data_IF_471642285055
#
_entry.id   IF_471642285055
#
_cell.length_a   1.000
_cell.length_b   1.000
_cell.length_c   1.000
_cell.angle_alpha   90.00
_cell.angle_beta   90.00
_cell.angle_gamma   90.00
#
_symmetry.space_group_name_H-M   'P 1'
#
loop_
_entity.id
_entity.type
_entity.pdbx_description
1 polymer ?
#
# COMPACT_ATOMS: atom_id res chain seq x y z
N UNK A 1 -17.56 -29.09 22.01
CA UNK A 1 -17.14 -28.93 20.09
C UNK A 1 -16.91 -27.43 21.02
N UNK A 2 -15.89 -26.68 20.32
CA UNK A 2 -14.90 -25.49 20.82
C UNK A 2 -16.19 -24.61 19.84
N UNK A 3 -16.99 -23.55 20.22
CA UNK A 3 -17.43 -22.94 19.06
C UNK A 3 -16.84 -21.75 19.23
N UNK A 4 -16.57 -20.90 18.33
CA UNK A 4 -15.99 -19.62 17.67
C UNK A 4 -17.25 -18.18 17.51
N UNK A 5 -16.43 -17.38 17.78
CA UNK A 5 -17.89 -15.83 17.29
C UNK A 5 -17.89 -15.94 15.69
N UNK A 6 -18.74 -16.08 15.56
CA UNK A 6 -18.78 -15.95 13.75
C UNK A 6 -19.40 -14.51 13.09
N UNK A 7 -18.27 -13.58 12.83
CA UNK A 7 -18.66 -12.17 12.93
C UNK A 7 -19.22 -12.26 11.07
N UNK A 8 -20.65 -11.40 11.04
CA UNK A 8 -21.31 -11.51 9.41
C UNK A 8 -19.90 -10.78 8.31
N UNK A 9 -20.70 -11.17 7.80
CA UNK A 9 -19.16 -11.47 6.26
C UNK A 9 -19.78 -10.05 4.98
N UNK A 10 -18.92 -9.80 4.45
CA UNK A 10 -19.55 -9.09 3.69
C UNK A 10 -19.34 -10.10 2.05
N UNK A 11 -20.68 -9.54 1.61
CA UNK A 11 -20.86 -10.22 0.24
C UNK A 11 -19.53 -10.87 -0.43
N UNK A 12 -18.73 -10.46 -0.99
CA UNK A 12 -16.98 -10.72 -1.52
C UNK A 12 -16.26 -11.48 -0.87
N UNK A 13 -16.76 -11.86 0.98
CA UNK A 13 -16.13 -12.66 1.74
C UNK A 13 -16.90 -13.81 1.97
N UNK A 14 -17.97 -14.11 2.15
CA UNK A 14 -19.06 -14.94 2.08
C UNK A 14 -18.84 -15.59 0.35
N UNK A 15 -18.93 -14.83 -0.81
CA UNK A 15 -18.38 -15.77 -1.98
C UNK A 15 -16.89 -16.23 -1.81
N UNK A 16 -16.22 -15.92 -1.58
CA UNK A 16 -14.87 -16.85 -0.97
C UNK A 16 -14.47 -17.56 -0.23
N UNK A 17 -15.37 -17.16 0.58
CA UNK A 17 -15.53 -18.74 1.69
C UNK A 17 -16.01 -19.64 1.45
N UNK A 18 -17.33 -19.48 0.24
CA UNK A 18 -18.29 -20.57 -0.01
C UNK A 18 -17.16 -21.13 -0.96
N UNK A 19 -16.15 -20.80 -2.26
CA UNK A 19 -15.93 -21.09 -2.68
C UNK A 19 -14.61 -22.10 -1.89
N UNK A 20 -13.73 -21.79 -1.03
CA UNK A 20 -12.61 -22.21 -0.58
C UNK A 20 -13.75 -23.45 0.37
N UNK A 21 -14.63 -23.32 1.22
CA UNK A 21 -15.31 -24.42 1.61
C UNK A 21 -15.75 -25.65 0.67
N UNK A 22 -16.20 -25.36 -0.58
CA UNK A 22 -16.24 -26.39 -1.37
C UNK A 22 -15.12 -26.94 -1.72
N UNK A 23 -14.12 -27.01 -1.89
CA UNK A 23 -12.87 -28.07 -2.39
C UNK A 23 -11.83 -27.83 -1.33
N UNK A 24 -11.70 -27.22 -0.32
CA UNK A 24 -10.82 -26.98 1.01
C UNK A 24 -9.11 -26.87 0.23
N UNK A 25 -9.27 -26.59 -1.09
CA UNK A 25 -7.68 -26.90 -1.65
C UNK A 25 -6.41 -26.69 -0.63
N UNK A 26 -5.36 -27.26 -0.75
CA UNK A 26 -3.99 -26.91 -0.49
C UNK A 26 -3.73 -25.17 -0.48
N UNK A 27 -3.99 -24.70 -1.66
CA UNK A 27 -3.30 -23.48 -1.61
C UNK A 27 -4.82 -22.82 -2.37
N UNK A 28 -5.07 -21.60 -1.20
CA UNK A 28 -6.09 -20.14 -1.98
C UNK A 28 -5.48 -19.43 -1.58
N UNK A 29 -5.65 -18.47 -2.74
CA UNK A 29 -5.08 -17.24 -3.13
C UNK A 29 -6.19 -15.89 -3.25
N UNK A 30 -6.63 -14.87 -2.18
CA UNK A 30 -7.41 -14.00 -2.07
C UNK A 30 -6.69 -12.58 -2.38
N UNK A 31 -6.59 -11.73 -3.38
CA UNK A 31 -6.59 -10.63 -4.27
C UNK A 31 -7.79 -9.71 -4.01
N UNK A 32 -7.53 -8.91 -2.38
CA UNK A 32 -8.52 -7.99 -2.29
C UNK A 32 -8.29 -6.74 -1.73
N UNK A 33 -8.37 -5.34 -2.25
CA UNK A 33 -7.81 -3.98 -2.17
C UNK A 33 -7.75 -3.96 -0.52
N UNK A 34 -6.78 -2.99 -0.30
CA UNK A 34 -6.98 -2.46 1.16
C UNK A 34 -8.03 -2.06 1.85
N UNK A 35 -8.66 -1.77 3.58
CA UNK A 35 -9.68 -1.90 3.63
C UNK A 35 -10.75 -2.84 3.12
N UNK A 36 -10.78 -3.97 2.56
CA UNK A 36 -11.67 -4.92 1.95
C UNK A 36 -12.28 -5.82 3.06
N UNK A 37 -11.39 -5.75 4.18
CA UNK A 37 -11.47 -6.80 5.56
C UNK A 37 -10.93 -8.20 5.22
N UNK A 38 -9.47 -8.50 4.86
CA UNK A 38 -9.05 -9.61 4.13
C UNK A 38 -8.64 -10.85 5.77
N UNK A 39 -8.69 -10.11 6.85
CA UNK A 39 -7.70 -10.63 8.32
C UNK A 39 -9.81 -11.00 8.62
N UNK A 40 -10.60 -10.40 8.39
CA UNK A 40 -11.75 -11.16 8.84
C UNK A 40 -12.34 -12.40 8.27
N UNK A 41 -11.98 -12.16 7.02
CA UNK A 41 -11.81 -13.39 5.95
C UNK A 41 -11.11 -14.66 6.77
N UNK A 42 -9.62 -13.82 6.64
CA UNK A 42 -8.89 -15.25 6.81
C UNK A 42 -8.93 -16.16 8.23
N UNK A 43 -9.98 -15.09 9.28
CA UNK A 43 -10.04 -15.51 10.41
C UNK A 43 -11.51 -16.60 10.39
N UNK A 44 -12.43 -16.37 9.88
CA UNK A 44 -13.71 -16.91 9.39
C UNK A 44 -13.14 -18.08 8.58
N UNK A 45 -11.95 -17.91 7.98
CA UNK A 45 -11.83 -19.71 7.36
C UNK A 45 -10.73 -20.11 8.28
N UNK A 46 -9.97 -19.65 9.05
CA UNK A 46 -9.48 -20.52 10.59
C UNK A 46 -10.55 -21.07 11.31
N UNK A 47 -11.51 -20.60 11.66
CA UNK A 47 -12.26 -20.74 12.32
C UNK A 47 -13.08 -21.81 12.02
N UNK A 48 -14.05 -21.77 11.02
CA UNK A 48 -14.83 -23.10 10.31
C UNK A 48 -13.88 -24.42 10.40
N UNK A 49 -12.51 -24.18 10.01
CA UNK A 49 -11.72 -25.37 9.79
C UNK A 49 -11.28 -25.86 11.32
N UNK A 50 -11.19 -24.86 12.27
CA UNK A 50 -10.92 -25.59 13.34
C UNK A 50 -12.11 -26.12 14.11
N UNK A 51 -12.67 -25.74 13.50
CA UNK A 51 -14.49 -26.22 14.20
C UNK A 51 -14.72 -27.78 13.83
N UNK A 52 -14.79 -28.05 12.47
CA UNK A 52 -14.64 -29.13 11.67
C UNK A 52 -13.70 -30.07 12.13
N UNK A 53 -12.59 -29.72 12.84
CA UNK A 53 -11.43 -30.15 12.88
C UNK A 53 -10.73 -30.80 11.85
N UNK A 54 -11.03 -30.10 10.90
CA UNK A 54 -9.93 -30.13 9.18
C UNK A 54 -8.71 -29.60 9.72
N UNK A 55 -8.34 -28.54 10.71
CA UNK A 55 -6.96 -28.09 11.42
C UNK A 55 -7.23 -28.02 12.86
N UNK A 56 -5.82 -28.04 13.00
CA UNK A 56 -5.63 -28.34 14.67
C UNK A 56 -4.61 -27.11 15.06
N UNK A 57 -3.99 -26.01 14.45
CA UNK A 57 -3.33 -25.24 14.36
C UNK A 57 -3.60 -24.23 13.12
N UNK A 58 -3.80 -22.51 13.72
CA UNK A 58 -3.10 -21.60 12.87
C UNK A 58 -1.93 -21.15 13.18
N UNK A 59 -1.31 -20.78 11.97
CA UNK A 59 0.05 -20.17 11.79
C UNK A 59 -0.49 -18.79 11.00
N UNK A 60 0.22 -17.62 11.37
CA UNK A 60 -0.45 -16.21 10.57
C UNK A 60 1.22 -16.07 10.52
N UNK A 61 1.75 -15.57 9.03
CA UNK A 61 2.74 -15.13 8.28
C UNK A 61 2.69 -13.80 7.98
N UNK A 62 3.18 -12.34 8.76
CA UNK A 62 3.17 -10.92 8.25
C UNK A 62 4.29 -10.45 8.02
N UNK A 63 4.68 -9.61 7.56
CA UNK A 63 5.52 -8.53 7.39
C UNK A 63 6.24 -8.16 8.11
N UNK A 64 5.76 -7.60 9.47
CA UNK A 64 6.11 -6.84 10.55
C UNK A 64 5.87 -7.51 11.68
N UNK A 65 6.32 -6.91 12.88
CA UNK A 65 6.43 -7.38 14.32
C UNK A 65 5.13 -6.33 14.53
N UNK A 66 4.98 -5.58 14.25
CA UNK A 66 3.59 -4.71 14.72
C UNK A 66 2.26 -5.34 14.53
N UNK A 67 2.80 -6.22 13.08
CA UNK A 67 0.95 -6.85 12.78
C UNK A 67 0.50 -7.97 13.13
N UNK A 68 1.91 -8.24 14.00
CA UNK A 68 1.51 -9.69 15.23
C UNK A 68 0.81 -9.58 16.02
N UNK A 69 0.86 -8.61 16.62
CA UNK A 69 -0.11 -7.68 17.76
C UNK A 69 -1.60 -7.61 17.44
N UNK A 70 -1.85 -6.74 16.16
CA UNK A 70 -2.83 -6.62 15.51
C UNK A 70 -3.94 -7.92 15.19
N UNK A 71 -3.06 -8.71 14.46
CA UNK A 71 -3.25 -10.38 14.37
C UNK A 71 -4.04 -10.91 15.73
N UNK A 72 -3.38 -11.47 16.50
CA UNK A 72 -3.29 -11.42 17.85
C UNK A 72 -4.52 -10.85 18.36
N UNK A 73 -4.95 -9.73 18.34
CA UNK A 73 -5.78 -8.97 18.91
C UNK A 73 -7.15 -9.30 17.92
N UNK A 74 -6.65 -9.49 16.73
CA UNK A 74 -8.16 -9.50 15.81
C UNK A 74 -8.72 -11.03 16.07
N UNK A 75 -7.98 -11.92 16.30
CA UNK A 75 -7.98 -13.49 16.30
C UNK A 75 -8.86 -13.80 17.65
N UNK A 76 -8.38 -13.17 19.00
CA UNK A 76 -8.98 -12.74 20.41
C UNK A 76 -10.77 -12.68 20.23
N UNK A 77 -10.77 -11.38 19.45
CA UNK A 77 -12.21 -11.52 19.14
C UNK A 77 -13.21 -12.23 18.68
N UNK A 78 -12.49 -13.36 17.69
CA UNK A 78 -13.63 -14.47 17.63
C UNK A 78 -13.21 -16.04 18.06
N UNK A 79 -12.18 -15.51 18.99
CA UNK A 79 -12.37 -16.52 20.16
C UNK A 79 -10.86 -17.71 20.08
N UNK A 80 -10.35 -16.97 18.96
CA UNK A 80 -8.95 -18.12 18.46
C UNK A 80 -7.67 -17.54 19.20
N UNK A 81 -6.82 -18.10 20.16
CA UNK A 81 -5.72 -17.89 20.76
C UNK A 81 -4.65 -17.89 20.35
N UNK A 82 -4.02 -16.58 19.60
CA UNK A 82 -3.01 -17.08 18.98
C UNK A 82 -1.68 -15.90 19.58
N UNK A 83 -0.63 -16.61 19.78
CA UNK A 83 0.97 -16.01 20.39
C UNK A 83 1.70 -15.32 19.48
N UNK A 84 1.69 -13.91 19.74
CA UNK A 84 2.34 -13.03 18.75
C UNK A 84 3.65 -13.02 19.44
N UNK A 85 3.83 -13.14 20.83
CA UNK A 85 5.69 -13.67 21.44
C UNK A 85 6.56 -14.61 21.09
N UNK A 86 5.88 -15.80 20.16
CA UNK A 86 6.34 -16.47 19.56
C UNK A 86 7.65 -16.23 18.97
N UNK A 87 9.18 -16.36 19.35
CA UNK A 87 10.53 -16.77 18.75
C UNK A 87 11.16 -17.73 18.35
N UNK A 88 12.34 -17.32 17.41
CA UNK A 88 12.94 -18.25 17.01
C UNK A 88 13.31 -19.47 18.18
N UNK A 89 13.47 -19.18 19.63
CA UNK A 89 14.39 -19.61 20.48
C UNK A 89 13.11 -20.48 21.36
N UNK A 90 11.57 -19.88 21.25
CA UNK A 90 10.73 -20.33 22.07
C UNK A 90 10.50 -21.64 21.68
N UNK A 91 9.54 -22.49 22.76
CA UNK A 91 8.64 -23.27 22.55
C UNK A 91 7.65 -23.14 22.10
N UNK A 92 6.46 -23.63 21.03
CA UNK A 92 4.87 -23.53 20.82
C UNK A 92 4.65 -23.45 22.39
N UNK A 93 3.44 -22.60 22.81
CA UNK A 93 2.40 -22.50 23.96
C UNK A 93 1.49 -23.86 23.28
N UNK A 94 1.61 -24.82 24.42
CA UNK A 94 0.31 -25.68 24.34
C UNK A 94 -1.20 -25.13 24.48
N UNK A 95 -1.25 -24.10 24.92
CA UNK A 95 -2.57 -23.58 25.51
C UNK A 95 -3.32 -22.35 24.47
N UNK A 96 -2.21 -22.45 23.46
CA UNK A 96 -2.48 -21.48 22.16
C UNK A 96 -2.84 -22.59 21.05
N UNK A 97 -4.22 -21.72 20.33
CA UNK A 97 -4.27 -22.23 18.79
C UNK A 97 -3.51 -21.95 17.62
N UNK A 98 -2.40 -21.31 18.23
CA UNK A 98 -1.20 -20.41 17.08
C UNK A 98 -0.43 -19.89 17.42
N UNK A 99 0.11 -19.43 16.14
CA UNK A 99 1.08 -18.45 16.47
C UNK A 99 1.25 -17.95 15.42
N UNK A 100 1.98 -16.03 15.68
CA UNK A 100 1.53 -15.24 14.65
C UNK A 100 3.09 -14.94 14.79
N UNK A 101 4.28 -14.97 13.04
CA UNK A 101 5.54 -14.78 13.29
C UNK A 101 5.93 -14.39 11.78
N UNK A 102 6.87 -13.54 11.75
CA UNK A 102 7.32 -12.83 10.82
C UNK A 102 7.70 -13.53 9.26
N UNK A 103 7.64 -12.91 8.55
CA UNK A 103 9.15 -13.46 7.09
C UNK A 103 9.86 -13.63 7.32
N UNK A 104 10.63 -12.36 8.28
CA UNK A 104 12.31 -12.95 8.73
C UNK A 104 12.42 -13.64 9.51
N UNK A 105 11.51 -14.08 10.59
CA UNK A 105 11.36 -14.80 11.24
C UNK A 105 11.51 -16.34 10.97
N UNK A 106 10.33 -16.79 9.73
CA UNK A 106 10.10 -17.73 8.94
C UNK A 106 11.77 -17.97 8.03
N UNK A 107 12.48 -16.85 7.32
CA UNK A 107 13.47 -17.26 6.50
C UNK A 107 14.40 -17.55 7.35
N UNK A 108 14.62 -16.84 8.87
CA UNK A 108 16.25 -17.22 9.34
C UNK A 108 16.08 -18.99 10.12
N UNK A 109 14.69 -19.09 10.03
CA UNK A 109 14.74 -20.49 10.73
C UNK A 109 13.88 -21.24 9.73
N UNK A 110 13.82 -21.76 8.82
CA UNK A 110 12.63 -22.55 8.23
C UNK A 110 12.20 -24.05 8.53
N UNK A 111 13.28 -24.55 8.77
CA UNK A 111 12.99 -25.76 9.17
C UNK A 111 12.78 -26.09 10.89
N UNK A 112 12.76 -24.96 11.77
CA UNK A 112 12.07 -24.92 12.99
C UNK A 112 10.38 -24.79 12.71
N UNK A 113 10.69 -23.67 11.80
CA UNK A 113 8.94 -23.59 11.24
C UNK A 113 8.72 -24.87 10.94
N UNK A 114 8.87 -25.30 9.82
CA UNK A 114 8.70 -26.83 9.16
C UNK A 114 8.30 -27.88 10.38
N UNK A 115 8.83 -28.14 10.95
CA UNK A 115 8.81 -29.04 12.99
C UNK A 115 7.20 -28.52 13.37
N UNK A 116 7.58 -27.01 13.65
CA UNK A 116 6.25 -26.36 14.27
C UNK A 116 4.79 -26.73 13.00
N UNK A 117 4.78 -26.65 12.19
CA UNK A 117 3.63 -26.69 11.35
C UNK A 117 3.41 -28.15 10.82
N UNK A 118 4.32 -28.95 10.86
CA UNK A 118 3.90 -30.69 10.59
C UNK A 118 3.47 -31.19 11.83
N UNK A 119 4.17 -30.86 13.12
CA UNK A 119 3.49 -31.24 14.52
C UNK A 119 1.90 -31.60 14.40
N UNK A 120 0.91 -30.73 13.57
CA UNK A 120 -0.75 -31.11 13.95
C UNK A 120 -0.90 -30.49 12.11
N UNK A 121 -1.98 -30.63 12.23
CA UNK A 121 -2.69 -30.05 11.29
C UNK A 121 -2.97 -29.08 11.35
N UNK A 122 -2.15 -28.52 10.03
CA UNK A 122 -2.07 -26.23 9.99
C UNK A 122 -2.21 -26.05 8.74
N UNK A 123 -3.42 -24.91 8.87
CA UNK A 123 -3.78 -23.88 8.10
C UNK A 123 -2.49 -22.73 8.59
N UNK A 124 -1.81 -22.24 7.20
CA UNK A 124 -1.01 -21.02 7.10
C UNK A 124 -1.47 -19.91 6.78
N UNK A 125 -1.67 -18.62 7.21
CA UNK A 125 -2.10 -17.21 6.72
C UNK A 125 -0.98 -16.76 6.56
N UNK A 126 -0.71 -16.73 4.87
CA UNK A 126 0.39 -15.90 4.77
C UNK A 126 -0.54 -14.09 4.40
N UNK A 127 0.01 -13.13 5.09
CA UNK A 127 -0.64 -11.92 4.89
C UNK A 127 -0.13 -11.05 3.87
N UNK A 128 -0.16 -10.45 3.03
CA UNK A 128 0.59 -9.94 1.82
C UNK A 128 1.97 -10.61 1.55
N UNK A 129 1.46 -11.26 1.00
CA UNK A 129 2.38 -12.62 0.86
C UNK A 129 3.33 -12.02 -0.18
N UNK A 130 3.33 -11.08 -1.17
CA UNK A 130 4.25 -10.64 -1.76
C UNK A 130 5.45 -10.30 -1.20
N UNK A 131 5.52 -9.60 0.20
CA UNK A 131 6.74 -9.77 0.73
C UNK A 131 7.73 -11.22 1.28
N UNK A 132 6.67 -11.98 1.01
CA UNK A 132 7.66 -13.33 0.75
C UNK A 132 8.88 -13.17 -0.22
N UNK A 133 8.84 -12.39 -0.48
CA UNK A 133 10.14 -12.49 -1.72
C UNK A 133 10.85 -11.12 -1.49
N UNK A 134 10.96 -10.39 -0.61
CA UNK A 134 11.50 -9.48 -0.62
C UNK A 134 12.95 -9.08 -0.08
N UNK A 135 13.05 -10.71 0.28
CA UNK A 135 14.72 -11.09 0.06
C UNK A 135 14.70 -12.40 -0.38
N UNK A 136 15.49 -12.60 -1.45
CA UNK A 136 15.36 -13.95 -2.03
C UNK A 136 15.76 -14.86 -1.35
N UNK A 137 16.44 -14.87 -0.02
CA UNK A 137 16.73 -16.34 1.16
C UNK A 137 14.82 -16.00 1.40
N UNK A 138 14.02 -15.57 1.77
CA UNK A 138 13.13 -15.54 2.25
C UNK A 138 11.89 -16.60 1.99
N UNK A 139 11.91 -16.07 0.40
CA UNK A 139 11.06 -16.84 -0.59
C UNK A 139 11.12 -18.24 -0.33
N UNK A 140 12.50 -18.87 -0.37
CA UNK A 140 13.00 -19.91 -0.54
C UNK A 140 12.51 -20.61 1.30
N UNK A 141 12.84 -19.69 1.82
CA UNK A 141 12.79 -20.49 3.64
C UNK A 141 11.49 -20.45 3.95
N UNK A 142 10.47 -19.89 3.62
CA UNK A 142 9.04 -19.46 3.59
C UNK A 142 8.39 -20.95 2.84
N UNK A 143 8.93 -20.99 1.71
CA UNK A 143 8.63 -22.48 1.18
C UNK A 143 8.61 -23.66 1.83
N UNK A 144 10.34 -23.45 2.13
CA UNK A 144 10.57 -25.19 3.03
C UNK A 144 10.17 -25.12 4.09
N UNK A 145 9.79 -24.04 4.85
CA UNK A 145 8.65 -24.20 6.34
C UNK A 145 7.27 -24.76 5.65
N UNK A 146 6.79 -24.51 4.50
CA UNK A 146 5.55 -24.62 4.59
C UNK A 146 4.88 -25.43 3.57
N UNK A 147 5.90 -26.12 2.41
CA UNK A 147 5.69 -26.57 1.26
C UNK A 147 4.46 -27.92 1.78
N UNK A 148 4.44 -28.65 3.01
CA UNK A 148 4.12 -29.90 3.35
C UNK A 148 2.81 -29.40 4.37
N UNK A 149 2.05 -28.63 4.27
CA UNK A 149 0.98 -28.26 5.40
C UNK A 149 -0.35 -28.46 4.56
N UNK A 150 -1.36 -28.79 5.20
CA UNK A 150 -1.94 -28.65 4.70
C UNK A 150 -2.96 -27.99 3.63
N UNK A 151 -3.08 -26.27 4.66
CA UNK A 151 -3.64 -25.80 4.11
C UNK A 151 -2.98 -24.14 4.19
N UNK A 152 -3.28 -23.36 2.75
CA UNK A 152 -1.94 -22.59 2.90
C UNK A 152 -3.12 -21.36 2.24
N UNK A 153 -3.49 -19.94 3.16
CA UNK A 153 -4.25 -18.93 2.44
C UNK A 153 -3.26 -17.93 2.20
N UNK A 154 -3.29 -17.57 1.10
CA UNK A 154 -2.33 -16.65 0.64
C UNK A 154 -2.93 -14.82 0.22
N UNK A 155 -3.36 -14.22 1.29
CA UNK A 155 -3.89 -12.80 1.30
C UNK A 155 -3.06 -11.75 0.47
N UNK A 156 -3.22 -10.84 -0.42
CA UNK A 156 -2.73 -9.57 -0.73
C UNK A 156 -3.94 -8.54 -1.60
N UNK A 157 -3.40 -7.31 -1.23
CA UNK A 157 -3.92 -5.94 -2.07
C UNK A 157 -3.63 -5.74 -3.13
N UNK A 158 -2.46 -6.20 -3.32
CA UNK A 158 -1.57 -5.95 -4.74
C UNK A 158 -0.97 -7.35 -5.09
N UNK A 159 -1.27 -8.49 -5.86
CA UNK A 159 -0.79 -9.31 -6.10
C UNK A 159 0.23 -9.02 -7.28
N UNK A 160 1.49 -8.20 -7.31
CA UNK A 160 2.58 -7.69 -7.96
C UNK A 160 3.54 -7.64 -6.96
N UNK A 161 5.03 -7.42 -7.08
CA UNK A 161 6.06 -7.57 -6.87
C UNK A 161 7.07 -6.31 -7.73
N UNK A 162 7.86 -6.09 -6.85
CA UNK A 162 8.87 -5.19 -8.14
C UNK A 162 9.92 -5.70 -8.29
N UNK A 163 9.88 -7.19 -8.64
CA UNK A 163 11.00 -7.90 -9.01
C UNK A 163 10.38 -9.43 -9.98
N UNK A 164 10.84 -9.68 -11.02
CA UNK A 164 10.66 -10.84 -11.74
C UNK A 164 10.46 -12.33 -10.90
N UNK A 165 10.76 -12.27 -9.67
CA UNK A 165 11.08 -13.60 -8.98
C UNK A 165 9.54 -13.97 -8.94
N UNK A 166 9.01 -15.05 -8.94
CA UNK A 166 7.83 -15.81 -8.74
C UNK A 166 7.51 -16.07 -6.95
N UNK A 167 6.22 -15.02 -6.37
CA UNK A 167 5.89 -15.68 -5.59
C UNK A 167 5.37 -17.18 -5.10
N UNK A 168 6.20 -17.33 -3.56
CA UNK A 168 5.96 -18.62 -2.93
C UNK A 168 4.25 -19.13 -2.94
N UNK A 169 4.00 -20.23 -3.37
CA UNK A 169 2.77 -20.94 -3.77
C UNK A 169 1.67 -19.64 -4.39
N UNK A 170 2.16 -18.76 -5.04
CA UNK A 170 1.09 -17.97 -6.38
C UNK A 170 1.31 -19.24 -7.17
N UNK A 171 -0.16 -19.61 -7.29
CA UNK A 171 -0.05 -19.65 -9.36
C UNK A 171 0.28 -18.52 -10.27
N UNK A 172 0.79 -19.00 -11.90
CA UNK A 172 1.54 -18.50 -12.82
C UNK A 172 1.00 -18.69 -14.54
N UNK A 173 -0.25 -18.32 -15.10
CA UNK A 173 -0.88 -18.10 -15.76
C UNK A 173 0.25 -17.69 -17.04
N UNK A 174 0.35 -18.18 -18.37
CA UNK A 174 0.62 -17.21 -19.08
C UNK A 174 -0.38 -16.53 -19.70
N UNK A 175 -0.14 -15.55 -20.23
CA UNK A 175 -1.35 -14.19 -20.44
C UNK A 175 -1.49 -14.54 -22.17
N UNK A 176 -0.69 -15.15 -22.63
CA UNK A 176 -0.34 -15.75 -24.23
C UNK A 176 0.52 -14.21 -24.76
N UNK A 177 0.83 -13.71 -24.33
CA UNK A 177 2.18 -12.49 -24.68
C UNK A 177 3.33 -13.16 -24.55
N UNK A 178 3.24 -14.40 -23.68
CA UNK A 178 4.86 -14.57 -23.15
C UNK A 178 5.23 -14.09 -21.65
N UNK A 179 3.82 -13.41 -21.19
CA UNK A 179 4.08 -13.34 -19.78
C UNK A 179 3.45 -14.23 -18.51
N UNK A 180 4.15 -14.32 -17.35
CA UNK A 180 3.55 -15.13 -16.29
C UNK A 180 2.70 -13.99 -15.64
N UNK A 181 1.33 -14.43 -15.55
CA UNK A 181 0.35 -13.85 -14.52
C UNK A 181 -0.18 -14.17 -13.41
N UNK A 182 -0.36 -13.72 -12.40
CA UNK A 182 -0.11 -14.64 -10.65
C UNK A 182 -2.32 -14.07 -10.69
N UNK A 183 -2.55 -15.87 -10.83
CA UNK A 183 -3.70 -15.79 -10.92
C UNK A 183 -4.21 -16.49 -9.08
N UNK A 184 -5.38 -15.28 -8.79
CA UNK A 184 -5.87 -15.57 -7.82
C UNK A 184 -6.89 -16.80 -7.86
N UNK A 185 -7.27 -17.22 -6.33
CA UNK A 185 -8.76 -17.91 -6.69
C UNK A 185 -10.20 -17.17 -6.61
N UNK A 186 -9.74 -15.81 -6.05
CA UNK A 186 -10.43 -15.34 -5.60
C UNK A 186 -10.15 -13.28 -6.15
N UNK A 187 -11.07 -12.46 -6.22
CA UNK A 187 -10.32 -11.41 -6.17
C UNK A 187 -11.73 -10.38 -6.15
N UNK A 188 -11.30 -9.76 -5.60
CA UNK A 188 -12.20 -8.07 -4.67
C UNK A 188 -11.31 -7.09 -5.22
N UNK A 189 -11.50 -6.00 -5.82
CA UNK A 189 -10.74 -5.31 -6.55
C UNK A 189 -11.25 -3.86 -6.10
N UNK A 190 -10.77 -2.71 -6.38
CA UNK A 190 -10.71 -1.45 -6.21
C UNK A 190 -12.27 -0.66 -6.55
N UNK A 191 -12.47 -1.32 -8.13
CA UNK A 191 -13.82 -0.97 -8.72
C UNK A 191 -14.62 -1.70 -8.09
N UNK A 192 -14.90 -3.24 -7.33
CA UNK A 192 -15.49 -3.88 -6.64
C UNK A 192 -16.13 -3.44 -5.01
N UNK A 193 -14.72 -2.95 -4.69
CA UNK A 193 -15.25 -2.24 -3.42
C UNK A 193 -15.96 -0.64 -3.09
N UNK A 194 -15.27 -0.06 -4.45
CA UNK A 194 -16.34 0.59 -4.47
C UNK A 194 -17.85 0.81 -4.59
N UNK A 195 -18.25 -0.42 -5.69
CA UNK A 195 -19.70 -0.42 -6.03
C UNK A 195 -20.35 -0.84 -4.61
N UNK A 196 -19.66 -1.80 -3.89
CA UNK A 196 -19.84 -2.37 -2.54
C UNK A 196 -19.88 -0.77 -1.34
N UNK A 197 -19.44 0.48 -2.08
CA UNK A 197 -19.37 0.92 -0.72
C UNK A 197 -18.30 1.28 0.20
N UNK A 198 -17.80 -0.01 -0.04
CA UNK A 198 -16.88 -0.64 0.93
C UNK A 198 -15.34 0.46 1.37
N UNK A 199 -15.11 1.42 0.34
CA UNK A 199 -13.89 2.38 0.00
C UNK A 199 -14.79 3.69 -0.66
N UNK A 200 -13.55 4.51 -0.42
CA UNK A 200 -14.18 5.59 -0.85
C UNK A 200 -13.14 6.35 -1.88
N UNK A 201 -14.08 7.22 -3.13
CA UNK A 201 -13.13 7.36 -4.29
C UNK A 201 -11.56 8.34 -3.40
N UNK A 202 -10.98 8.28 -4.49
CA UNK A 202 -9.40 8.69 -4.54
C UNK A 202 -9.66 10.22 -5.53
N UNK A 203 -9.90 11.42 -5.47
CA UNK A 203 -9.19 12.40 -6.51
C UNK A 203 -7.98 12.77 -6.74
N UNK A 204 -7.48 12.55 -7.65
CA UNK A 204 -5.58 12.94 -8.17
C UNK A 204 -5.82 14.61 -8.49
N UNK A 205 -5.16 15.12 -7.92
CA UNK A 205 -4.49 16.40 -7.91
C UNK A 205 -3.36 16.43 -8.47
N UNK A 206 -2.71 16.77 -9.80
CA UNK A 206 -1.65 16.57 -10.68
C UNK A 206 -0.88 18.00 -10.31
N UNK A 207 0.16 18.07 -9.90
CA UNK A 207 1.04 19.46 -9.89
C UNK A 207 2.29 19.58 -10.99
N UNK A 208 2.39 20.41 -11.62
CA UNK A 208 3.52 20.61 -12.94
C UNK A 208 4.41 21.54 -12.26
N UNK A 209 5.41 22.36 -13.29
CA UNK A 209 5.99 23.38 -12.96
C UNK A 209 7.51 23.32 -13.16
N UNK A 210 7.88 24.65 -13.87
CA UNK A 210 9.51 24.76 -14.35
C UNK A 210 10.45 24.23 -13.39
N UNK A 211 11.23 23.54 -13.52
CA UNK A 211 12.56 22.83 -12.73
C UNK A 211 13.90 23.59 -13.09
N UNK A 212 14.87 23.64 -12.29
CA UNK A 212 16.13 24.16 -13.17
C UNK A 212 16.98 23.37 -11.98
N UNK A 213 17.97 23.07 -12.75
CA UNK A 213 19.19 22.10 -11.63
C UNK A 213 21.18 22.38 -12.51
N UNK A 214 21.44 22.63 -12.06
CA UNK A 214 23.02 22.23 -12.31
C UNK A 214 23.57 20.75 -12.14
N UNK A 215 24.18 20.26 -13.57
CA UNK A 215 24.93 19.33 -13.74
C UNK A 215 26.54 19.22 -12.91
N UNK A 216 27.02 17.96 -13.01
CA UNK A 216 27.96 17.90 -12.37
C UNK A 216 29.18 18.49 -13.21
N UNK A 217 28.74 18.69 -14.88
CA UNK A 217 30.06 19.45 -15.34
C UNK A 217 29.45 21.18 -15.38
N UNK A 218 29.04 21.76 -14.90
CA UNK A 218 28.34 22.90 -14.09
C UNK A 218 27.59 23.68 -15.28
N UNK A 219 26.93 22.84 -16.23
CA UNK A 219 26.00 23.07 -17.26
C UNK A 219 24.55 23.47 -16.38
N UNK A 220 23.88 24.56 -16.65
CA UNK A 220 22.59 24.67 -16.09
C UNK A 220 21.47 23.74 -16.59
N UNK A 221 20.51 23.22 -16.90
CA UNK A 221 19.29 22.54 -17.67
C UNK A 221 17.84 23.43 -16.68
N UNK A 222 17.23 23.09 -17.42
CA UNK A 222 15.63 23.32 -17.09
C UNK A 222 14.63 22.35 -17.87
N UNK A 223 13.89 22.07 -17.15
CA UNK A 223 12.57 21.28 -17.52
C UNK A 223 11.66 21.50 -17.39
N UNK A 224 10.03 21.16 -17.40
CA UNK A 224 8.64 21.38 -17.13
C UNK A 224 8.39 19.46 -16.35
N UNK A 225 8.11 19.25 -15.31
CA UNK A 225 7.59 18.48 -14.72
C UNK A 225 6.02 18.05 -15.87
N UNK A 226 6.02 16.95 -16.62
CA UNK A 226 4.96 16.54 -17.10
C UNK A 226 5.31 16.28 -19.12
N UNK A 227 6.37 17.18 -19.00
CA UNK A 227 6.98 17.06 -20.68
C UNK A 227 7.42 16.07 -20.53
N UNK A 228 7.42 15.22 -22.19
CA UNK A 228 8.38 14.14 -22.66
C UNK A 228 10.03 14.67 -22.33
N UNK A 229 10.42 13.71 -21.46
CA UNK A 229 11.71 13.92 -21.19
C UNK A 229 12.39 12.50 -21.19
N UNK A 230 13.59 12.34 -21.24
CA UNK A 230 14.29 10.71 -20.84
C UNK A 230 14.46 10.95 -19.44
N UNK A 231 14.52 9.77 -18.85
CA UNK A 231 14.38 8.75 -18.07
C UNK A 231 15.49 10.04 -16.78
N UNK A 232 16.07 9.97 -17.35
CA UNK A 232 17.54 10.48 -16.01
C UNK A 232 16.95 11.99 -16.46
N UNK A 233 16.66 12.76 -17.29
CA UNK A 233 16.11 13.87 -17.16
C UNK A 233 14.75 14.24 -16.31
N UNK A 234 13.84 13.61 -16.51
CA UNK A 234 12.85 13.07 -15.26
C UNK A 234 12.88 12.95 -14.09
N UNK A 235 14.13 11.94 -13.86
CA UNK A 235 14.39 11.59 -12.04
C UNK A 235 14.97 12.95 -11.35
N UNK A 236 15.84 13.79 -12.50
CA UNK A 236 16.33 15.30 -11.80
C UNK A 236 15.35 16.18 -11.84
N UNK A 237 14.32 16.34 -12.99
CA UNK A 237 13.35 17.52 -12.48
C UNK A 237 12.47 17.10 -11.33
N UNK A 238 12.06 15.72 -11.14
CA UNK A 238 11.30 15.37 -9.91
C UNK A 238 11.82 15.26 -8.44
N UNK A 239 13.41 15.16 -8.78
CA UNK A 239 13.94 15.14 -7.42
C UNK A 239 13.99 17.03 -7.24
N UNK A 240 14.03 17.61 -8.03
CA UNK A 240 14.70 19.52 -8.22
C UNK A 240 12.96 19.69 -7.64
N UNK A 241 12.16 19.24 -8.21
CA UNK A 241 10.47 19.57 -7.05
C UNK A 241 10.50 19.16 -6.08
N UNK A 242 11.11 17.65 -5.86
CA UNK A 242 10.78 17.99 -4.08
C UNK A 242 11.55 18.42 -3.45
N UNK A 243 13.07 19.16 -3.45
CA UNK A 243 14.00 20.03 -2.95
C UNK A 243 13.11 20.93 -1.58
N UNK A 244 13.35 20.59 -0.25
CA UNK A 244 12.59 21.34 0.45
C UNK A 244 12.73 23.28 0.33
N UNK A 245 13.84 23.51 -0.34
CA UNK A 245 14.63 24.51 -0.45
C UNK A 245 13.67 25.49 -1.40
N UNK A 246 13.28 24.60 -2.49
CA UNK A 246 12.47 24.96 -3.99
C UNK A 246 11.63 25.76 -3.36
N UNK A 247 10.64 25.92 -4.30
CA UNK A 247 9.06 26.71 -4.31
C UNK A 247 7.88 25.85 -4.30
N UNK A 248 8.30 24.72 -5.27
CA UNK A 248 7.33 23.70 -5.45
C UNK A 248 6.88 22.88 -4.71
N UNK A 249 7.54 22.14 -3.80
CA UNK A 249 7.33 21.52 -2.40
C UNK A 249 6.60 22.16 -1.45
N UNK A 250 6.58 23.32 -1.38
CA UNK A 250 5.98 24.37 -0.49
C UNK A 250 4.73 24.46 -0.76
N UNK A 251 4.59 25.17 -1.97
CA UNK A 251 3.33 25.48 -2.71
C UNK A 251 2.11 24.27 -2.94
N UNK A 252 3.05 23.17 -3.05
CA UNK A 252 1.79 21.97 -2.78
C UNK A 252 1.58 22.08 -1.57
N UNK A 253 2.35 21.40 -0.13
CA UNK A 253 2.06 21.43 0.88
C UNK A 253 1.20 22.48 1.59
N UNK A 254 1.03 24.10 0.69
CA UNK A 254 0.10 24.73 0.89
C UNK A 254 -1.44 24.46 0.34
N UNK A 255 -1.40 24.12 -0.98
CA UNK A 255 -2.39 23.65 -1.44
C UNK A 255 -2.95 22.77 -0.64
N UNK A 256 -2.36 21.55 -0.40
CA UNK A 256 -2.79 20.52 0.34
C UNK A 256 -3.41 20.62 1.96
N UNK A 257 -2.76 21.44 2.49
CA UNK A 257 -3.09 21.98 3.65
C UNK A 257 -4.95 22.94 3.81
N UNK A 258 -4.77 23.67 2.62
CA UNK A 258 -6.21 24.35 2.46
C UNK A 258 -7.07 23.44 2.18
N UNK A 259 -7.03 22.25 1.27
CA UNK A 259 -7.93 21.41 1.07
C UNK A 259 -8.15 20.42 2.03
N UNK A 260 -7.36 20.13 2.68
CA UNK A 260 -7.22 19.67 4.50
C UNK A 260 -8.59 20.75 5.09
N UNK A 261 -8.14 21.71 5.15
CA UNK A 261 -9.59 22.62 5.85
C UNK A 261 -10.69 22.88 5.56
N UNK A 262 -10.39 22.85 3.66
CA UNK A 262 -11.80 22.49 3.55
C UNK A 262 -12.70 21.08 4.00
N UNK A 263 -12.16 20.00 3.74
CA UNK A 263 -12.25 18.62 4.19
C UNK A 263 -12.88 18.69 5.90
N UNK A 264 -12.21 19.35 6.43
CA UNK A 264 -12.26 19.63 7.92
C UNK A 264 -13.75 20.21 8.40
N UNK A 265 -14.15 20.96 7.29
CA UNK A 265 -15.48 21.98 8.00
C UNK A 265 -16.36 20.80 7.88
N UNK A 266 -16.50 19.56 7.39
CA UNK A 266 -17.52 18.11 7.10
C UNK A 266 -16.92 17.21 8.02
N UNK A 267 -15.36 16.81 7.89
CA UNK A 267 -15.10 16.10 9.06
C UNK A 267 -13.71 16.59 9.86
N UNK A 268 -14.20 17.57 10.99
CA UNK A 268 -13.72 17.52 11.62
C UNK A 268 -11.98 17.36 12.27
N UNK A 269 -12.31 15.71 12.19
CA UNK A 269 -10.79 14.94 12.60
C UNK A 269 -10.16 14.75 11.56
N UNK A 270 -10.48 15.08 10.24
CA UNK A 270 -9.49 14.15 9.18
C UNK A 270 -8.53 14.77 8.89
N UNK A 271 -7.45 14.01 8.95
CA UNK A 271 -6.32 13.83 8.36
C UNK A 271 -5.13 13.48 6.80
N UNK A 272 -4.45 14.74 7.24
CA UNK A 272 -3.50 14.81 6.08
C UNK A 272 -2.11 13.68 6.00
N UNK A 273 -1.58 13.22 5.09
CA UNK A 273 -0.45 12.30 5.15
C UNK A 273 0.72 12.70 4.07
N UNK A 274 1.82 13.58 4.25
CA UNK A 274 2.75 13.81 3.36
C UNK A 274 3.78 12.22 3.29
N UNK A 275 4.17 11.92 2.26
CA UNK A 275 4.68 11.05 2.16
C UNK A 275 6.33 11.29 1.17
N UNK A 276 7.36 10.81 2.29
CA UNK A 276 8.63 11.99 1.97
C UNK A 276 9.81 10.44 1.25
N UNK A 277 10.42 10.93 0.86
CA UNK A 277 11.84 9.74 0.12
C UNK A 277 12.31 9.62 1.19
N UNK A 278 12.85 10.38 2.54
CA UNK A 278 14.32 10.16 3.62
C UNK A 278 13.82 10.65 4.44
N UNK A 279 14.47 10.62 5.83
CA UNK A 279 14.49 11.28 6.80
C UNK A 279 14.78 12.46 6.60
N UNK A 280 15.46 12.78 5.98
CA UNK A 280 16.47 14.82 6.01
C UNK A 280 14.68 15.17 5.26
N UNK A 281 14.61 15.55 3.84
CA UNK A 281 13.39 15.77 3.62
C UNK A 281 11.82 15.48 4.52
N UNK A 282 11.70 14.44 5.13
CA UNK A 282 10.44 14.49 5.83
C UNK A 282 10.65 15.70 7.09
N UNK A 283 11.65 16.01 7.67
CA UNK A 283 12.03 16.55 8.67
C UNK A 283 11.41 18.03 8.19
N UNK A 284 11.69 18.12 7.02
CA UNK A 284 11.92 19.71 6.88
C UNK A 284 10.48 19.80 6.02
N UNK A 285 9.80 19.03 5.56
CA UNK A 285 8.30 19.04 4.96
C UNK A 285 7.57 19.20 6.70
N UNK A 286 7.63 18.06 7.77
CA UNK A 286 6.96 18.41 8.90
C UNK A 286 7.41 19.94 9.37
N UNK A 287 8.75 20.57 9.22
CA UNK A 287 8.76 21.98 9.48
C UNK A 287 7.55 23.22 8.78
N UNK A 288 7.77 23.25 7.13
CA UNK A 288 7.18 23.46 6.44
C UNK A 288 5.56 23.54 7.26
N UNK A 289 4.79 22.10 7.13
CA UNK A 289 3.61 22.12 7.72
C UNK A 289 3.14 22.60 9.05
N UNK A 290 4.20 22.39 9.68
CA UNK A 290 4.16 23.06 11.00
C UNK A 290 3.91 24.57 11.04
N UNK A 291 4.32 25.43 9.96
CA UNK A 291 4.62 27.04 10.10
C UNK A 291 3.29 27.35 8.89
N UNK A 292 2.29 25.99 8.63
CA UNK A 292 1.06 26.65 7.85
C UNK A 292 0.27 26.15 8.86
N UNK A 293 -0.28 24.86 9.50
CA UNK A 293 -1.27 24.54 10.22
C UNK A 293 -1.09 25.19 11.59
N UNK A 294 -0.04 25.77 12.46
CA UNK A 294 0.60 26.49 13.75
C UNK A 294 0.08 25.53 14.84
N UNK A 295 -0.22 23.54 14.26
CA UNK A 295 -0.08 22.61 15.10
C UNK A 295 0.86 21.71 14.83
N UNK A 296 0.80 20.92 15.93
CA UNK A 296 2.48 19.71 16.14
C UNK A 296 2.21 18.82 14.84
N UNK A 297 2.93 18.61 14.25
CA UNK A 297 2.95 17.31 13.22
C UNK A 297 4.33 16.42 13.60
N UNK A 298 2.96 15.64 13.10
CA UNK A 298 4.19 13.92 13.81
C UNK A 298 4.61 13.24 12.59
N UNK A 299 6.36 13.05 12.76
CA UNK A 299 7.00 12.38 12.07
C UNK A 299 7.40 11.01 11.99
N UNK A 300 7.02 10.28 11.33
CA UNK A 300 7.78 8.53 11.30
C UNK A 300 8.35 8.28 10.32
N UNK A 301 9.37 7.62 11.25
CA UNK A 301 10.69 7.19 10.04
C UNK A 301 10.62 5.81 10.29
N UNK A 302 10.80 4.94 9.55
CA UNK A 302 11.09 3.88 9.30
C UNK A 302 11.75 2.63 10.63
N UNK A 303 13.10 3.82 10.92
CA UNK A 303 14.07 2.80 11.55
C UNK A 303 13.88 3.64 13.75
N UNK A 304 12.55 3.89 13.82
CA UNK A 304 12.71 4.99 15.14
C UNK A 304 12.12 3.68 15.59
N UNK A 305 12.57 3.79 17.00
CA UNK A 305 12.01 3.05 17.85
C UNK A 305 10.27 3.86 18.41
N UNK A 306 9.29 2.94 18.56
CA UNK A 306 7.96 3.71 19.18
C UNK A 306 7.28 4.24 17.86
N UNK A 307 7.61 4.15 16.74
CA UNK A 307 6.85 4.47 15.15
C UNK A 307 5.64 4.28 15.39
N UNK A 308 5.59 2.76 15.90
CA UNK A 308 3.54 2.06 15.86
C UNK A 308 3.35 3.06 16.52
N UNK A 309 3.61 3.17 17.84
CA UNK A 309 2.70 3.94 19.02
C UNK A 309 2.64 5.54 18.55
N UNK A 310 3.59 6.13 17.80
CA UNK A 310 2.97 7.31 17.31
C UNK A 310 2.19 7.50 15.85
N UNK A 311 1.77 6.39 15.18
CA UNK A 311 0.64 6.33 14.23
C UNK A 311 -0.35 5.61 15.42
N UNK A 312 -0.53 4.99 16.23
CA UNK A 312 -1.44 5.04 17.15
C UNK A 312 -2.24 6.37 17.80
N UNK A 313 -1.04 6.88 18.17
CA UNK A 313 -1.35 8.35 18.97
C UNK A 313 -1.83 9.08 17.92
N UNK A 314 -1.51 9.61 16.71
CA UNK A 314 -2.07 10.17 15.21
C UNK A 314 -3.31 9.79 14.98
N UNK A 315 -3.65 8.39 15.03
CA UNK A 315 -5.28 7.75 14.61
C UNK A 315 -5.88 8.41 15.32
N UNK A 316 -5.57 8.08 16.97
CA UNK A 316 -6.47 8.36 18.11
C UNK A 316 -6.85 10.30 17.94
N UNK A 317 -6.08 10.70 17.61
CA UNK A 317 -5.92 12.23 17.68
C UNK A 317 -6.55 12.73 16.64
N UNK A 318 -6.92 14.57 16.74
CA UNK A 318 -7.56 15.36 16.05
C UNK A 318 -6.08 15.84 15.16
N UNK A 319 -5.31 15.85 15.37
CA UNK A 319 -3.92 16.29 14.45
C UNK A 319 -4.14 15.97 13.14
N UNK A 320 -3.15 17.34 12.44
CA UNK A 320 -3.71 17.62 10.80
C UNK A 320 -2.96 16.65 10.02
N UNK A 321 -1.60 16.77 10.61
CA UNK A 321 -0.89 16.25 9.41
C UNK A 321 0.19 15.32 10.22
N UNK A 322 0.55 14.05 9.49
CA UNK A 322 1.77 13.15 9.66
C UNK A 322 2.41 13.59 8.49
N UNK A 323 3.59 12.96 8.51
CA UNK A 323 4.82 12.94 7.96
C UNK A 323 5.64 11.13 7.56
N UNK A 324 5.27 10.51 6.88
CA UNK A 324 6.22 9.57 6.72
C UNK A 324 7.33 9.10 5.54
N UNK A 325 8.15 8.28 6.32
CA UNK A 325 9.45 7.77 4.90
C UNK A 325 8.95 6.41 5.05
N UNK A 326 8.70 6.18 3.49
CA UNK A 326 8.91 4.75 3.22
C UNK A 326 7.68 3.64 3.98
N UNK A 327 7.88 4.04 5.27
CA UNK A 327 7.25 2.68 6.00
C UNK A 327 6.02 2.59 5.78
N UNK A 328 4.87 3.64 5.41
CA UNK A 328 3.40 3.43 5.09
C UNK A 328 3.16 2.63 4.34
N UNK A 329 3.83 1.72 3.75
CA UNK A 329 3.39 0.95 3.21
C UNK A 329 2.72 -0.50 4.04
N UNK A 330 3.06 -0.58 5.03
CA UNK A 330 2.70 -1.66 6.14
C UNK A 330 2.01 -1.04 7.33
N UNK A 331 0.72 -1.94 7.85
CA UNK A 331 0.51 -1.45 8.95
C UNK A 331 -0.04 -0.19 9.92
N UNK A 332 -0.04 0.73 9.03
CA UNK A 332 -0.62 1.82 9.21
C UNK A 332 -2.43 2.21 8.92
N UNK A 333 -3.18 1.65 9.59
CA UNK A 333 -4.51 2.00 9.36
C UNK A 333 -4.72 3.48 10.21
N UNK A 334 -5.08 4.21 9.69
CA UNK A 334 -5.34 5.41 9.87
C UNK A 334 -6.32 6.02 9.13
N UNK A 335 -7.91 5.59 9.57
CA UNK A 335 -8.71 5.71 8.19
C UNK A 335 -9.35 7.28 8.22
N UNK A 336 -9.23 8.06 9.29
CA UNK A 336 -9.38 9.42 9.27
C UNK A 336 -8.27 10.30 7.76
N UNK A 337 -7.41 9.56 7.81
CA UNK A 337 -6.36 10.33 6.20
C UNK A 337 -7.34 10.83 5.30
N UNK A 338 -7.48 11.44 4.85
CA UNK A 338 -8.47 12.09 3.89
C UNK A 338 -7.60 13.12 2.42
N UNK A 339 -6.67 13.36 3.22
CA UNK A 339 -5.91 14.51 1.82
C UNK A 339 -4.21 13.66 2.04
N UNK A 340 -3.44 13.43 0.92
CA UNK A 340 -2.14 12.69 0.59
C UNK A 340 -1.40 13.79 -0.18
N UNK A 341 -0.24 13.53 0.24
CA UNK A 341 1.17 14.55 -0.87
C UNK A 341 2.14 13.08 -1.06
N UNK A 342 1.99 13.10 -2.12
CA UNK A 342 3.13 12.09 -3.07
C UNK A 342 4.14 12.47 -3.14
N UNK A 343 4.87 12.57 -1.72
CA UNK A 343 6.60 14.16 -1.99
C UNK A 343 7.51 12.83 -1.83
N UNK A 344 7.37 11.59 -2.73
CA UNK A 344 8.82 11.00 -2.73
C UNK A 344 8.27 10.41 -4.39
N UNK A 345 10.19 10.03 -4.35
CA UNK A 345 10.53 9.61 -5.93
C UNK A 345 10.46 8.16 -6.09
N UNK A 346 9.82 7.68 -5.18
CA UNK A 346 9.14 5.89 -5.08
C UNK A 346 8.30 5.81 -6.83
N UNK A 347 8.63 5.03 -7.84
CA UNK A 347 7.62 5.37 -8.60
C UNK A 347 7.02 3.53 -9.42
N UNK A 348 7.22 2.85 -8.33
CA UNK A 348 7.15 1.31 -8.33
C UNK A 348 5.14 0.98 -8.11
N UNK A 349 4.89 0.18 -9.07
CA UNK A 349 3.15 -0.01 -8.92
C UNK A 349 2.79 -0.59 -7.96
N UNK A 350 3.13 -1.66 -6.84
CA UNK A 350 3.21 -1.97 -5.51
C UNK A 350 3.11 -0.52 -4.70
N UNK A 351 4.50 0.15 -4.55
CA UNK A 351 4.36 1.09 -3.37
C UNK A 351 3.28 2.13 -3.84
N UNK A 352 2.74 2.51 -5.26
CA UNK A 352 1.73 3.71 -5.33
C UNK A 352 0.78 3.19 -4.81
N UNK A 353 0.91 1.74 -5.23
CA UNK A 353 -1.14 1.10 -4.81
C UNK A 353 -1.03 1.07 -3.44
N UNK A 354 -0.41 0.76 -2.68
CA UNK A 354 -0.21 0.91 -0.91
C UNK A 354 -0.22 2.04 -0.38
N UNK A 355 0.47 2.84 -1.11
CA UNK A 355 0.42 4.79 -0.63
C UNK A 355 -1.08 4.94 -0.79
N UNK A 356 -1.47 4.44 -1.72
CA UNK A 356 -3.01 5.13 -2.24
C UNK A 356 -4.25 4.61 -1.16
N UNK A 357 -3.78 3.38 -1.10
CA UNK A 357 -4.63 2.04 -0.24
C UNK A 357 -4.49 2.86 1.35
N UNK A 358 -3.93 3.62 1.73
CA UNK A 358 -3.79 4.26 3.24
C UNK A 358 -4.96 5.55 2.74
N UNK A 359 -5.99 5.85 1.35
CA UNK A 359 -6.71 6.97 1.67
C UNK A 359 -7.99 6.24 1.25
N UNK A 360 -8.03 5.09 0.47
CA UNK A 360 -9.62 4.65 0.19
C UNK A 360 -10.71 4.39 1.37
N UNK A 361 -10.35 4.04 2.57
CA UNK A 361 -10.60 3.74 3.36
C UNK A 361 -12.29 4.77 3.65
N UNK A 362 -13.46 4.26 3.46
CA UNK A 362 -14.80 4.63 3.79
C UNK A 362 -14.88 4.48 5.20
N UNK A 363 -15.79 5.95 5.82
CA UNK A 363 -16.21 5.61 7.12
C UNK A 363 -17.86 6.40 6.94
N UNK A 364 -18.16 7.20 6.04
CA UNK A 364 -19.24 7.06 5.88
C UNK A 364 -19.33 7.58 4.44
N UNK A 365 -20.95 7.71 3.70
CA UNK A 365 -20.78 7.08 2.39
C UNK A 365 -20.90 8.78 1.74
N UNK A 366 -20.63 8.89 1.00
CA UNK A 366 -20.12 10.23 -0.12
C UNK A 366 -18.88 11.17 0.31
N UNK A 367 -18.15 10.37 1.16
CA UNK A 367 -16.40 10.62 1.28
C UNK A 367 -15.96 10.44 0.06
N UNK A 368 -14.86 11.44 -0.11
CA UNK A 368 -13.85 11.41 -0.84
C UNK A 368 -12.56 11.66 -0.64
N UNK A 369 -11.31 10.89 -1.00
CA UNK A 369 -9.66 11.88 -0.32
C UNK A 369 -9.50 12.33 -1.71
N UNK A 370 -8.24 13.04 -1.34
CA UNK A 370 -7.73 13.67 -2.53
C UNK A 370 -5.78 13.67 -2.17
N UNK A 371 -5.55 13.24 -3.13
CA UNK A 371 -4.04 13.40 -3.20
C UNK A 371 -3.53 13.91 -4.28
N UNK A 372 -2.01 14.59 -3.79
CA UNK A 372 -1.43 15.35 -4.68
C UNK A 372 -0.08 14.78 -5.27
N UNK A 373 0.03 14.62 -6.48
CA UNK A 373 0.86 14.12 -7.21
C UNK A 373 1.46 15.27 -7.97
N UNK A 374 3.28 15.24 -8.31
CA UNK A 374 3.63 15.65 -9.16
C UNK A 374 3.27 14.90 -10.35
N UNK A 375 2.96 15.68 -11.69
CA UNK A 375 3.14 15.62 -12.66
C UNK A 375 3.97 14.84 -13.64
N UNK A 376 4.51 13.60 -13.31
CA UNK A 376 5.37 12.85 -13.68
C UNK A 376 4.46 11.78 -14.23
N UNK A 377 4.94 11.04 -15.65
CA UNK A 377 4.27 10.23 -16.47
C UNK A 377 3.98 8.96 -16.20
N UNK A 378 4.65 8.40 -15.02
CA UNK A 378 4.68 6.77 -14.35
C UNK A 378 3.71 7.27 -13.41
N UNK A 379 3.54 8.14 -12.68
CA UNK A 379 2.47 8.84 -11.49
C UNK A 379 1.13 8.75 -12.17
N UNK A 380 1.15 9.76 -12.95
CA UNK A 380 -0.33 9.91 -13.56
C UNK A 380 -0.56 8.36 -14.46
N UNK A 381 -0.01 7.84 -15.00
CA UNK A 381 -0.49 6.26 -15.33
C UNK A 381 -0.64 5.35 -14.36
N UNK A 382 0.30 5.61 -13.08
CA UNK A 382 -0.52 4.53 -12.53
C UNK A 382 -1.86 5.06 -11.57
N UNK A 383 -1.99 6.74 -11.20
CA UNK A 383 -3.07 7.40 -11.03
C UNK A 383 -4.35 7.05 -12.01
N UNK A 384 -4.20 7.19 -13.30
CA UNK A 384 -4.87 6.68 -14.22
C UNK A 384 -6.21 5.80 -14.62
N UNK A 385 -4.97 4.43 -14.11
CA UNK A 385 -5.69 3.18 -13.77
C UNK A 385 -6.18 2.68 -12.94
N UNK A 386 -6.15 3.38 -11.89
CA UNK A 386 -6.98 3.07 -10.44
C UNK A 386 -8.11 4.15 -10.80
N UNK A 387 -8.05 4.84 -11.78
CA UNK A 387 -9.45 5.94 -12.35
C UNK A 387 -10.31 5.11 -12.96
N UNK A 388 -9.55 4.40 -13.52
CA UNK A 388 -10.33 3.78 -14.94
C UNK A 388 -11.15 2.17 -14.27
N UNK A 389 -10.44 1.71 -13.22
CA UNK A 389 -11.11 0.46 -12.26
C UNK A 389 -12.43 1.45 -11.65
N UNK A 390 -12.46 2.75 -11.22
CA UNK A 390 -13.68 3.16 -10.36
C UNK A 390 -14.73 3.52 -11.86
N UNK A 391 -14.51 4.17 -12.60
CA UNK A 391 -15.65 4.81 -14.03
C UNK A 391 -15.59 2.86 -14.67
N UNK A 392 -14.68 1.65 -14.36
CA UNK A 392 -15.58 0.74 -15.03
C UNK A 392 -17.11 0.05 -14.02
N UNK A 393 -16.82 0.54 -12.66
CA UNK A 393 -17.76 0.36 -11.62
C UNK A 393 -19.38 1.42 -12.13
N UNK A 394 -18.65 2.73 -12.61
CA UNK A 394 -20.25 3.36 -12.79
C UNK A 394 -20.25 3.63 -14.58
N UNK A 395 -20.21 2.02 -14.98
CA UNK A 395 -21.56 1.64 -15.92
C UNK A 395 -20.43 1.89 -17.00
N UNK A 396 -19.33 2.01 -17.62
CA UNK A 396 -19.04 2.10 -18.63
C UNK A 396 -18.72 1.07 -18.80
N UNK A 397 -18.83 0.50 -20.58
CA UNK A 397 -18.55 -0.87 -20.98
C UNK A 397 -16.63 -1.08 -21.30
N UNK A 398 -16.38 -2.55 -20.81
CA UNK A 398 -14.76 -2.44 -20.94
C UNK A 398 -14.61 -2.07 -22.84
N UNK A 399 -13.81 -1.22 -22.65
CA UNK A 399 -12.74 -0.78 -24.23
C UNK A 399 -11.85 -2.08 -23.77
N UNK A 400 -11.17 -3.09 -24.45
CA UNK A 400 -10.12 -3.99 -24.80
C UNK A 400 -8.50 -3.63 -24.64
N UNK A 401 -8.23 -3.80 -23.83
CA UNK A 401 -6.94 -3.47 -23.83
C UNK A 401 -6.24 -2.14 -24.10
N UNK A 402 -6.06 -1.73 -23.63
CA UNK A 402 -4.59 -0.51 -23.31
C UNK A 402 -3.85 -1.25 -22.58
N UNK A 403 -2.57 -1.85 -22.82
CA UNK A 403 -1.77 -2.66 -21.59
C UNK A 403 -0.87 -1.62 -21.51
N UNK A 404 -0.75 -1.17 -20.32
CA UNK A 404 0.42 -0.62 -19.74
C UNK A 404 1.67 -0.52 -20.92
N UNK A 405 2.10 0.79 -21.13
CA UNK A 405 3.68 0.55 -21.97
C UNK A 405 4.26 0.17 -21.11
N UNK A 406 4.73 -1.22 -21.51
CA UNK A 406 6.15 -2.19 -20.65
C UNK A 406 7.27 -1.39 -20.82
N UNK A 407 7.71 -0.75 -21.57
CA UNK A 407 8.64 0.09 -21.62
C UNK A 407 9.22 0.84 -20.48
N UNK A 408 7.54 1.32 -20.17
CA UNK A 408 7.64 2.85 -18.67
C UNK A 408 7.69 1.68 -17.69
N UNK A 409 7.23 0.14 -17.69
CA UNK A 409 7.26 -0.42 -16.14
C UNK A 409 8.46 -0.74 -16.35
N UNK A 410 9.23 -1.47 -17.03
CA UNK A 410 10.45 -1.94 -17.44
C UNK A 410 11.65 -1.10 -16.48
N UNK A 411 11.15 0.08 -16.95
CA UNK A 411 12.21 1.33 -16.55
C UNK A 411 12.23 1.71 -15.03
N UNK A 412 10.98 1.81 -14.84
CA UNK A 412 10.74 2.32 -13.30
C UNK A 412 11.35 0.63 -12.39
N UNK A 413 11.46 -0.64 -12.74
CA UNK A 413 11.33 -1.85 -12.24
C UNK A 413 13.00 -1.91 -12.23
N UNK A 414 13.88 -1.29 -13.20
CA UNK A 414 14.99 -1.61 -13.45
C UNK A 414 15.83 -1.01 -12.42
N UNK A 415 15.50 0.16 -11.65
CA UNK A 415 16.50 1.13 -11.03
C UNK A 415 16.68 0.83 -9.46
N UNK A 416 16.06 -0.37 -8.77
CA UNK A 416 16.85 -0.89 -7.91
C UNK A 416 17.74 -0.93 -7.36
N UNK A 417 19.07 -0.38 -8.33
CA UNK A 417 20.29 -1.06 -8.24
C UNK A 417 21.45 -0.03 -8.18
N UNK A 418 20.89 1.24 -7.91
CA UNK A 418 22.33 2.25 -7.89
C UNK A 418 20.93 3.39 -7.25
N UNK A 419 21.40 3.53 -5.89
CA UNK A 419 20.57 4.86 -5.53
C UNK A 419 22.00 5.78 -4.83
N UNK A 420 23.06 5.67 -5.08
CA UNK A 420 23.98 6.47 -4.17
C UNK A 420 25.18 7.35 -5.48
N UNK A 421 24.86 6.95 -6.40
CA UNK A 421 25.78 7.52 -7.95
C UNK A 421 25.14 8.72 -8.30
N UNK A 422 23.65 9.01 -8.07
CA UNK A 422 23.32 9.97 -8.91
C UNK A 422 23.13 11.29 -7.94
N UNK A 423 23.07 10.86 -6.64
CA UNK A 423 23.14 11.78 -5.37
C UNK A 423 23.52 12.85 -5.70
N UNK A 424 25.46 12.18 -6.04
CA UNK A 424 26.41 13.66 -6.06
C UNK A 424 26.60 14.25 -7.17
N UNK A 425 26.12 14.49 -7.97
CA UNK A 425 26.38 14.83 -9.51
C UNK A 425 25.64 15.93 -9.90
N UNK A 426 24.38 16.64 -9.19
CA UNK A 426 23.88 17.77 -9.15
C UNK A 426 23.20 18.60 -8.25
N UNK A 427 23.14 20.24 -8.75
CA UNK A 427 22.56 20.94 -7.64
C UNK A 427 21.47 21.45 -8.08
N UNK A 428 20.24 21.22 -7.67
CA UNK A 428 19.12 21.84 -7.19
C UNK A 428 19.10 23.41 -7.50
N UNK A 429 18.56 24.67 -8.24
CA UNK A 429 18.44 25.58 -8.73
C UNK A 429 17.23 25.83 -8.13
N UNK A 430 16.27 25.39 -8.29
CA UNK A 430 14.82 26.39 -8.04
C UNK A 430 13.19 25.27 -8.77
N UNK A 431 12.49 25.21 -7.97
CA UNK A 431 11.42 24.94 -9.17
C UNK A 431 9.82 25.22 -8.70
N UNK A 432 9.24 25.70 -9.37
CA UNK A 432 8.13 26.51 -9.35
C UNK A 432 6.49 25.44 -9.41
N UNK A 433 5.81 25.86 -8.87
CA UNK A 433 4.55 25.06 -8.39
C UNK A 433 3.07 25.13 -9.23
N UNK A 434 3.15 24.41 -10.25
CA UNK A 434 1.53 24.89 -11.09
C UNK A 434 0.67 23.70 -11.23
N UNK A 435 -0.85 23.88 -10.89
CA UNK A 435 -1.61 22.94 -11.06
C UNK A 435 -2.34 22.81 -12.17
N UNK A 436 -1.95 21.32 -12.86
CA UNK A 436 -1.81 21.36 -13.98
C UNK A 436 -3.02 20.22 -14.52
N UNK A 437 -3.57 19.82 -13.36
CA UNK A 437 -5.28 19.11 -13.62
C UNK A 437 -5.68 18.21 -13.08
N UNK A 438 -7.01 17.81 -13.11
CA UNK A 438 -7.71 16.89 -12.05
C UNK A 438 -7.48 15.76 -12.34
N UNK A 439 -7.20 14.60 -12.35
CA UNK A 439 -7.88 13.11 -12.86
C UNK A 439 -8.98 12.69 -12.22
N UNK A 440 -9.70 12.56 -12.85
CA UNK A 440 -10.94 12.54 -12.34
C UNK A 440 -11.65 11.46 -13.61
N UNK A 441 -12.59 10.35 -13.64
CA UNK A 441 -13.23 9.92 -14.53
C UNK A 441 -12.20 9.39 -15.63
N UNK A 442 -10.81 9.08 -15.99
CA UNK A 442 -9.94 8.48 -16.53
C UNK A 442 -9.21 9.65 -17.62
N UNK A 443 -9.83 10.94 -17.00
CA UNK A 443 -9.44 11.73 -18.77
C UNK A 443 -8.78 12.95 -17.48
N UNK A 444 -7.87 13.72 -18.00
CA UNK A 444 -6.69 14.50 -17.92
C UNK A 444 -7.61 16.28 -17.95
N UNK A 445 -8.35 16.79 -17.03
CA UNK A 445 -8.99 18.48 -17.11
C UNK A 445 -7.56 19.07 -16.88
N UNK A 446 -7.59 19.82 -18.16
CA UNK A 446 -6.85 21.19 -17.78
C UNK A 446 -7.84 22.16 -17.59
N UNK A 447 -7.52 23.10 -16.46
CA UNK A 447 -7.47 24.15 -16.36
C UNK A 447 -8.48 25.15 -16.65
N UNK A 448 -7.99 24.90 -18.17
CA UNK A 448 -8.64 25.78 -19.16
C UNK A 448 -10.54 25.43 -19.66
N UNK A 449 -10.55 24.50 -19.31
CA UNK A 449 -12.16 23.82 -19.44
C UNK A 449 -12.70 23.74 -17.79
N UNK A 450 -12.77 24.36 -17.11
CA UNK A 450 -13.64 24.77 -16.26
C UNK A 450 -14.26 26.41 -16.14
N UNK A 451 -15.70 26.49 -16.69
CA UNK A 451 -16.46 27.39 -16.46
C UNK A 451 -16.69 27.85 -15.29
N UNK A 452 -16.46 29.34 -15.18
CA UNK A 452 -16.65 30.05 -13.81
C UNK A 452 -17.09 30.01 -13.00
N UNK A 453 -18.26 28.91 -13.24
CA UNK A 453 -19.20 28.79 -11.76
C UNK A 453 -19.12 27.70 -10.75
N UNK A 454 -17.65 26.75 -11.01
CA UNK A 454 -17.38 26.05 -10.30
C UNK A 454 -15.62 26.54 -9.28
N UNK A 455 -15.45 27.73 -9.34
CA UNK A 455 -14.89 28.55 -8.64
C UNK A 455 -14.94 28.93 -6.89
N UNK A 456 -16.38 28.82 -7.12
CA UNK A 456 -16.81 29.22 -6.02
C UNK A 456 -17.13 28.59 -4.71
#
# INVERSE_FOLDING_TARGET
MRTFKKTNLRAWQQSALDKFLATKPQDFMAVATPGAGKTTFALRIATELMEDRTVERVIVVVPTEHLKTQWSAAAARVGLALDPAFTNSSAVNPSMDGIVVTYAQVGMHPFKHRAVASARRTLVILDEIHHAGDAKSWGDGVKEAYDDVNHRLALTGTPFRSDESPIPFVRYEDDGEGHKVSRADHTYDYGDALADGVVRPVVFLSYSGETRWRDSAGEEHSARLGDIMNVEQTARAWRTALDPKGEWIPAVLQAAHTRLMQMRRNMPDAGGLVLASDTTTARAYAKILKQLSNTPVSVILSDDPGSSDRIQEFADSTDEWMVAVRMVSEGVDVPRLAVGVYATSASTPLFFAQAIGRFVRSRMPGETASVFLPSVPVLLGLAEHMEKSRDHVLGKEKTEKEGWDDELLEQANQKKTEPDMLEKSYESLGAEAEFSGLLYNGSQFNTGDMTSDEEA
#
